data_IF_751631579220
#
_entry.id   IF_751631579220
#
_cell.length_a   1.000
_cell.length_b   1.000
_cell.length_c   1.000
_cell.angle_alpha   90.00
_cell.angle_beta   90.00
_cell.angle_gamma   90.00
#
_symmetry.space_group_name_H-M   'P 1'
#
loop_
_entity.id
_entity.type
_entity.pdbx_description
1 polymer ?
#
# COMPACT_ATOMS: atom_id res chain seq x y z
N UNK A 1 -20.26 -17.58 -10.72
CA UNK A 1 -19.52 -16.25 -11.29
C UNK A 1 -20.32 -15.68 -12.67
N UNK A 2 -20.94 -14.71 -12.87
CA UNK A 2 -21.72 -13.98 -13.82
C UNK A 2 -20.90 -13.03 -14.82
N UNK A 3 -20.88 -13.11 -16.30
CA UNK A 3 -20.03 -12.78 -16.84
C UNK A 3 -19.84 -10.91 -16.96
N UNK A 4 -20.96 -10.35 -16.17
CA UNK A 4 -20.01 -9.27 -15.82
C UNK A 4 -19.37 -9.33 -14.63
N UNK A 5 -19.66 -9.91 -13.51
CA UNK A 5 -18.45 -9.50 -12.70
C UNK A 5 -16.94 -10.15 -13.18
N UNK A 6 -16.98 -11.10 -14.06
CA UNK A 6 -15.79 -11.67 -14.82
C UNK A 6 -14.92 -10.74 -15.29
N UNK A 7 -16.09 -9.62 -16.22
CA UNK A 7 -15.37 -9.01 -17.12
C UNK A 7 -14.57 -7.64 -15.74
N UNK A 8 -15.31 -7.03 -14.98
CA UNK A 8 -15.16 -6.18 -13.75
C UNK A 8 -14.08 -6.63 -13.24
N UNK A 9 -13.74 -8.34 -12.57
CA UNK A 9 -12.56 -8.62 -12.15
C UNK A 9 -11.12 -8.34 -13.08
N UNK A 10 -11.61 -9.06 -14.43
CA UNK A 10 -10.41 -8.34 -15.75
C UNK A 10 -9.86 -6.62 -15.79
N UNK A 11 -11.14 -5.84 -15.67
CA UNK A 11 -10.73 -4.66 -15.32
C UNK A 11 -9.45 -3.79 -14.44
N UNK A 12 -10.20 -4.31 -13.43
CA UNK A 12 -9.66 -4.23 -12.18
C UNK A 12 -8.19 -4.36 -12.00
N UNK A 13 -7.89 -6.09 -12.10
CA UNK A 13 -6.25 -6.26 -12.50
C UNK A 13 -6.07 -5.72 -13.54
N UNK A 14 -6.11 -5.46 -14.78
CA UNK A 14 -5.54 -4.69 -15.96
C UNK A 14 -5.09 -3.68 -15.08
N UNK A 15 -5.56 -2.79 -15.05
CA UNK A 15 -5.24 -1.63 -13.76
C UNK A 15 -4.32 -1.70 -12.65
N UNK A 16 -4.10 -2.44 -12.35
CA UNK A 16 -2.86 -2.57 -11.31
C UNK A 16 -1.53 -2.00 -11.41
N UNK A 17 -0.80 -1.36 -10.76
CA UNK A 17 0.38 -1.16 -10.24
C UNK A 17 1.27 -1.80 -9.64
N UNK A 18 1.97 -2.82 -10.28
CA UNK A 18 2.59 -3.83 -9.30
C UNK A 18 4.21 -2.94 -8.85
N UNK A 19 4.46 -2.63 -9.41
CA UNK A 19 5.96 -1.40 -9.45
C UNK A 19 5.74 -0.18 -8.55
N UNK A 20 4.24 -0.29 -8.15
CA UNK A 20 4.00 0.66 -6.75
C UNK A 20 3.43 0.17 -5.44
N UNK A 21 3.97 0.72 -4.30
CA UNK A 21 3.77 0.17 -3.26
C UNK A 21 3.77 1.41 -2.38
N UNK A 22 2.70 1.07 -1.15
CA UNK A 22 3.48 2.21 0.18
C UNK A 22 3.70 1.51 1.17
N UNK A 23 4.65 2.04 1.97
CA UNK A 23 5.01 1.31 3.24
C UNK A 23 4.58 2.50 4.26
N UNK A 24 3.93 1.80 5.08
CA UNK A 24 3.09 2.37 6.77
C UNK A 24 4.02 2.30 7.78
N UNK A 25 5.12 3.06 7.77
CA UNK A 25 5.75 2.81 9.09
C UNK A 25 4.92 3.59 11.07
N UNK A 26 4.91 2.80 11.99
CA UNK A 26 4.69 3.09 12.77
C UNK A 26 3.10 3.47 12.94
N UNK A 27 1.69 3.23 11.77
CA UNK A 27 0.62 3.87 12.05
C UNK A 27 -0.05 3.16 13.26
N UNK A 28 -0.44 3.97 14.14
CA UNK A 28 -0.60 3.47 15.23
C UNK A 28 -2.77 3.00 15.38
N UNK A 29 -2.98 3.52 14.60
CA UNK A 29 -4.76 3.69 14.60
C UNK A 29 -4.96 2.81 13.13
N UNK A 30 -5.34 0.89 13.59
CA UNK A 30 -5.71 0.33 12.39
C UNK A 30 -6.63 0.83 11.57
N UNK A 31 -7.60 2.01 12.13
CA UNK A 31 -8.14 2.32 10.50
C UNK A 31 -8.23 3.18 9.97
N UNK A 32 -7.15 3.76 10.28
CA UNK A 32 -6.04 4.68 9.36
C UNK A 32 -5.04 3.74 8.02
N UNK A 33 -4.87 2.70 8.89
CA UNK A 33 -3.87 1.71 7.75
C UNK A 33 -5.25 0.90 6.82
N UNK A 34 -6.62 0.85 7.45
CA UNK A 34 -8.07 0.70 6.74
C UNK A 34 -8.15 2.08 5.40
N UNK A 35 -8.35 2.61 5.74
CA UNK A 35 -8.30 3.71 4.70
C UNK A 35 -7.61 4.14 3.90
N UNK A 36 -6.06 3.67 4.18
CA UNK A 36 -5.03 3.80 3.35
C UNK A 36 -5.35 2.59 2.28
N UNK A 37 -5.63 1.38 2.89
CA UNK A 37 -5.95 0.08 1.85
C UNK A 37 -7.21 0.65 1.22
N UNK A 38 -8.04 1.17 1.35
CA UNK A 38 -8.76 1.85 0.33
C UNK A 38 -8.57 2.86 -0.68
N UNK A 39 -7.57 3.13 -0.13
CA UNK A 39 -6.93 4.34 -1.39
C UNK A 39 -6.03 3.76 -2.39
N UNK A 40 -5.53 2.91 -1.55
CA UNK A 40 -4.91 2.16 -2.36
C UNK A 40 -5.64 0.79 -3.51
N UNK A 41 -6.53 0.42 -3.34
CA UNK A 41 -7.63 -0.28 -4.14
C UNK A 41 -7.75 0.38 -5.14
N UNK A 42 -8.04 1.87 -4.54
CA UNK A 42 -8.67 2.94 -6.00
C UNK A 42 -8.12 3.48 -6.58
N UNK A 43 -6.77 3.63 -6.52
CA UNK A 43 -5.55 3.41 -7.05
C UNK A 43 -4.52 2.53 -7.82
N UNK A 44 -5.21 1.60 -7.54
CA UNK A 44 -4.43 0.40 -8.30
C UNK A 44 -3.36 -0.21 -7.98
N UNK A 45 -3.14 -0.20 -6.28
CA UNK A 45 -1.76 -0.77 -5.78
C UNK A 45 -1.94 -2.28 -5.95
N UNK A 46 -1.05 -3.58 -5.78
CA UNK A 46 -1.56 -4.24 -5.58
C UNK A 46 -1.18 -4.70 -4.50
N UNK A 47 -0.46 -4.14 -3.96
CA UNK A 47 0.44 -4.46 -2.13
C UNK A 47 0.39 -3.40 -1.55
N UNK A 48 0.60 -3.29 -0.02
CA UNK A 48 1.41 -2.09 0.90
C UNK A 48 1.63 -2.92 2.07
N UNK A 49 2.59 -2.28 2.69
CA UNK A 49 3.65 -2.80 3.66
C UNK A 49 2.96 -1.99 5.21
N UNK A 50 2.63 -2.67 6.13
CA UNK A 50 2.60 -2.10 7.48
C UNK A 50 3.16 -2.39 8.10
N UNK A 51 3.92 -1.70 8.71
CA UNK A 51 5.07 -1.98 10.48
C UNK A 51 4.15 -1.44 11.60
N UNK A 52 3.83 -2.19 12.76
CA UNK A 52 2.92 -1.68 13.38
C UNK A 52 4.26 -1.79 14.76
N UNK A 53 3.44 -0.45 15.52
CA UNK A 53 4.43 -0.15 16.34
C UNK A 53 4.59 -1.09 18.00
N UNK A 54 3.77 -2.27 17.40
CA UNK A 54 3.70 -3.26 18.41
C UNK A 54 2.72 -4.26 18.77
N UNK A 55 2.27 -5.63 19.41
CA UNK A 55 1.34 -6.60 18.81
C UNK A 55 0.27 -6.25 18.23
N UNK A 56 -0.37 -5.26 17.79
CA UNK A 56 -1.13 -4.47 17.71
C UNK A 56 -1.63 -5.78 15.81
N UNK A 57 -2.26 -6.75 16.28
CA UNK A 57 -2.76 -7.30 15.15
C UNK A 57 -4.29 -7.57 15.72
N UNK A 58 -5.67 -6.64 14.68
CA UNK A 58 -6.26 -7.26 13.42
C UNK A 58 -7.04 -6.22 12.76
N UNK A 59 -7.20 -6.29 11.88
CA UNK A 59 -7.60 -5.30 10.62
C UNK A 59 -9.41 -5.37 10.60
N UNK A 60 -9.82 -4.94 11.47
CA UNK A 60 -11.11 -5.34 11.73
C UNK A 60 -12.26 -4.60 10.79
N UNK A 61 -12.84 -5.37 9.46
CA UNK A 61 -13.95 -4.88 8.93
C UNK A 61 -13.84 -3.67 8.26
N UNK A 62 -12.72 -2.82 8.31
CA UNK A 62 -13.10 -1.46 7.78
C UNK A 62 -12.36 -0.61 6.56
N UNK A 63 -12.26 -2.21 5.83
CA UNK A 63 -11.63 -1.88 4.22
C UNK A 63 -13.04 -1.64 3.46
N UNK A 64 -13.88 -2.04 3.68
CA UNK A 64 -15.03 -2.15 2.56
C UNK A 64 -14.77 -3.25 1.37
N UNK A 65 -14.11 -4.40 1.43
CA UNK A 65 -13.95 -5.22 0.88
C UNK A 65 -12.37 -5.03 0.00
N UNK A 66 -11.77 -3.94 0.04
CA UNK A 66 -10.77 -3.83 -0.59
C UNK A 66 -9.23 -4.56 0.18
N UNK A 67 -9.78 -5.23 1.12
CA UNK A 67 -8.61 -6.31 1.53
C UNK A 67 -9.00 -7.30 0.63
N UNK A 68 -9.41 -7.84 0.18
CA UNK A 68 -10.16 -8.97 -0.89
C UNK A 68 -8.72 -8.59 -2.19
N UNK A 69 -8.68 -7.10 -2.65
CA UNK A 69 -7.86 -6.87 -3.41
C UNK A 69 -6.24 -6.38 -3.33
N UNK A 70 -6.23 -5.84 -2.22
CA UNK A 70 -4.79 -5.41 -2.51
C UNK A 70 -4.06 -5.99 -0.57
N UNK A 71 -3.16 -6.97 -1.07
CA UNK A 71 -2.40 -7.41 -0.03
C UNK A 71 -1.54 -6.52 1.26
N UNK A 72 -1.79 -6.60 2.10
CA UNK A 72 -1.13 -5.97 3.69
C UNK A 72 0.22 -6.44 4.18
N UNK A 73 1.20 -6.96 3.41
CA UNK A 73 2.18 -7.52 4.22
C UNK A 73 2.38 -6.76 5.33
N UNK A 74 2.88 -7.26 6.55
CA UNK A 74 3.72 -6.89 7.60
C UNK A 74 4.73 -6.85 8.33
N UNK A 75 5.72 -6.60 7.62
CA UNK A 75 7.51 -6.91 7.78
C UNK A 75 7.72 -6.11 8.98
N UNK A 76 8.41 -6.94 10.13
CA UNK A 76 8.62 -6.73 11.36
C UNK A 76 9.58 -5.60 11.41
N UNK A 77 9.78 -4.38 10.51
CA UNK A 77 10.88 -3.64 10.54
C UNK A 77 10.62 -2.86 9.22
N UNK A 78 11.71 -1.58 8.87
CA UNK A 78 11.10 -0.73 7.85
C UNK A 78 12.13 -1.30 7.05
N UNK A 79 13.40 -1.67 7.96
CA UNK A 79 14.64 -2.09 6.90
C UNK A 79 14.34 -3.15 6.40
N UNK A 80 13.36 -4.12 6.61
CA UNK A 80 13.11 -5.63 6.23
C UNK A 80 12.40 -5.11 5.00
N UNK A 81 11.45 -4.25 4.88
CA UNK A 81 10.52 -4.16 3.87
C UNK A 81 11.54 -3.72 2.70
N UNK A 82 12.04 -2.27 3.05
CA UNK A 82 13.01 -1.92 1.91
C UNK A 82 13.93 -2.91 1.56
N UNK A 83 14.42 -3.79 2.12
CA UNK A 83 15.63 -4.94 1.93
C UNK A 83 14.72 -5.35 1.23
N UNK A 84 13.34 -5.88 0.87
CA UNK A 84 13.08 -6.72 -0.49
C UNK A 84 12.76 -5.97 -1.25
N UNK A 85 12.28 -4.49 -0.87
CA UNK A 85 12.15 -3.45 -2.49
C UNK A 85 13.22 -3.31 -3.27
N UNK A 86 14.38 -3.16 -2.53
CA UNK A 86 15.30 -2.47 -3.41
C UNK A 86 15.78 -3.69 -4.53
N UNK A 87 15.91 -4.90 -4.49
CA UNK A 87 16.17 -5.86 -5.36
C UNK A 87 15.10 -6.14 -6.77
N UNK A 88 14.18 -5.19 -6.51
CA UNK A 88 13.18 -4.91 -7.25
C UNK A 88 13.44 -3.61 -8.16
N UNK A 89 13.96 -2.79 -8.00
CA UNK A 89 14.66 -1.40 -8.27
C UNK A 89 13.62 -0.35 -8.22
N UNK A 90 12.82 -0.77 -7.52
CA UNK A 90 12.00 0.49 -6.87
C UNK A 90 12.68 1.83 -6.35
N UNK A 91 12.33 2.83 -6.49
CA UNK A 91 12.55 4.31 -5.99
C UNK A 91 12.04 4.34 -4.43
N UNK A 92 12.55 4.35 -3.47
CA UNK A 92 12.39 4.95 -1.88
C UNK A 92 12.32 6.07 -2.07
N UNK A 93 10.90 6.78 -1.76
CA UNK A 93 10.41 7.98 -1.25
C UNK A 93 10.02 7.75 0.48
N UNK A 94 10.24 9.14 1.25
CA UNK A 94 9.75 9.25 2.71
C UNK A 94 8.82 10.33 2.49
N UNK A 95 7.86 10.52 3.19
CA UNK A 95 7.47 11.94 3.67
C UNK A 95 7.78 11.99 5.00
N UNK A 96 8.55 13.46 4.63
CA UNK A 96 9.29 13.95 5.47
C UNK A 96 8.87 15.34 5.89
N UNK A 97 8.72 15.77 7.09
CA UNK A 97 8.30 17.44 7.84
C UNK A 97 9.61 17.82 7.54
N UNK A 98 10.95 18.15 6.61
CA UNK A 98 12.16 18.80 6.82
C UNK A 98 11.84 20.15 5.87
N UNK A 99 12.77 21.00 5.78
CA UNK A 99 12.77 22.10 5.38
C UNK A 99 14.03 21.89 4.03
N UNK A 100 14.48 20.52 3.34
CA UNK A 100 15.39 20.29 2.68
C UNK A 100 14.06 19.27 1.69
N UNK A 101 13.45 18.84 2.33
CA UNK A 101 12.21 17.84 1.50
C UNK A 101 11.70 18.87 0.42
N UNK A 102 11.47 18.21 -1.05
CA UNK A 102 10.85 18.54 -2.03
C UNK A 102 9.33 18.49 -1.95
N UNK A 103 8.70 19.31 -3.02
CA UNK A 103 7.45 19.03 -3.08
C UNK A 103 6.62 17.54 -3.93
N UNK A 104 6.46 16.83 -3.33
CA UNK A 104 5.54 15.28 -3.53
C UNK A 104 5.17 15.54 -5.25
N UNK A 105 5.25 16.89 -5.82
CA UNK A 105 4.46 16.36 -7.57
C UNK A 105 5.67 16.94 -7.63
N UNK A 106 6.84 16.92 -7.34
CA UNK A 106 7.89 17.00 -8.47
C UNK A 106 8.52 15.88 -8.39
N UNK A 107 7.98 14.89 -8.17
CA UNK A 107 8.48 13.60 -8.18
C UNK A 107 7.82 12.71 -9.46
N UNK A 108 8.65 12.21 -10.09
CA UNK A 108 8.03 11.10 -11.18
C UNK A 108 7.95 9.45 -10.21
N UNK A 109 6.77 9.65 -10.68
CA UNK A 109 6.51 8.25 -10.11
C UNK A 109 6.02 7.18 -10.84
N UNK A 110 6.59 7.72 -12.50
CA UNK A 110 6.99 6.43 -13.50
C UNK A 110 7.69 5.93 -14.04
#
# INVERSE_FOLDING_TARGET
MNLERYHRIHQVLKARQTDLTLCLEEVHKPNNVSAVIRTADATGLHKVHAIWPDKMRTLTHTSAGARNWVEAETPNSIQHAITALKPQRMHVLVTNLSDTAVDFREIDYT
#
